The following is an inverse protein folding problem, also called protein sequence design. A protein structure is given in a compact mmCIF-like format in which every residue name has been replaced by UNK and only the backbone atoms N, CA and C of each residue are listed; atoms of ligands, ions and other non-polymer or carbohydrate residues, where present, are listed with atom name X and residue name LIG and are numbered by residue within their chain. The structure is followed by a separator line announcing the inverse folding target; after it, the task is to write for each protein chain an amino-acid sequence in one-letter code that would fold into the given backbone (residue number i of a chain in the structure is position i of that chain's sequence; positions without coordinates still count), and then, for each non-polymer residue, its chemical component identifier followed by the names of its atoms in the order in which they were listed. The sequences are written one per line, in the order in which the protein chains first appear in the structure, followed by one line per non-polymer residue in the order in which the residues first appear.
data_IF_072058584638
#
_entry.id   IF_072058584638
#
_cell.length_a   1.000
_cell.length_b   1.000
_cell.length_c   1.000
_cell.angle_alpha   90.00
_cell.angle_beta   90.00
_cell.angle_gamma   90.00
#
_symmetry.space_group_name_H-M   'P 1'
#
loop_
_entity.id
_entity.type
_entity.pdbx_description
1 polymer ?
#
# COMPACT_ATOMS: atom_id res chain seq x y z
N UNK A 1 9.77 -3.22 14.81
CA UNK A 1 9.78 -2.74 13.11
C UNK A 1 11.54 -3.86 13.38
N UNK A 2 12.17 -3.89 13.79
CA UNK A 2 13.49 -4.42 13.77
C UNK A 2 13.36 -5.55 13.58
N UNK A 3 12.66 -6.24 14.75
CA UNK A 3 12.50 -7.77 15.00
C UNK A 3 12.35 -8.36 13.66
N UNK A 4 11.82 -7.88 12.27
CA UNK A 4 11.92 -8.59 11.15
C UNK A 4 13.08 -9.06 10.77
N UNK A 5 14.01 -8.15 10.85
CA UNK A 5 15.45 -8.76 10.49
C UNK A 5 16.70 -9.14 11.56
N UNK A 6 16.05 -8.88 12.59
CA UNK A 6 16.81 -9.05 14.35
C UNK A 6 16.81 -10.54 14.13
N UNK A 7 15.92 -11.78 13.89
CA UNK A 7 15.53 -13.11 14.04
C UNK A 7 16.02 -13.58 12.35
N UNK A 8 16.89 -13.89 11.70
CA UNK A 8 17.13 -14.47 10.32
C UNK A 8 16.49 -15.60 10.08
N UNK A 9 16.08 -15.81 9.05
CA UNK A 9 15.17 -17.34 8.64
C UNK A 9 16.50 -17.70 7.61
N UNK A 10 16.43 -18.68 7.38
CA UNK A 10 17.01 -19.52 6.18
C UNK A 10 16.87 -19.39 4.94
N UNK A 11 15.36 -18.63 4.67
CA UNK A 11 14.98 -18.18 3.23
C UNK A 11 14.87 -16.48 3.60
N UNK A 12 15.19 -15.61 2.23
CA UNK A 12 14.94 -14.63 2.05
C UNK A 12 13.37 -14.39 2.44
N UNK A 13 13.32 -12.93 2.75
CA UNK A 13 12.03 -12.37 3.12
C UNK A 13 11.87 -11.40 2.28
N UNK A 14 10.66 -11.11 1.43
CA UNK A 14 10.18 -10.49 0.92
C UNK A 14 8.54 -9.97 0.92
N UNK A 15 8.66 -8.51 1.99
CA UNK A 15 7.35 -8.07 2.22
C UNK A 15 6.33 -8.21 1.02
N UNK A 16 5.55 -8.80 0.87
CA UNK A 16 4.46 -8.83 -0.21
C UNK A 16 3.15 -7.32 -0.57
N UNK A 17 3.06 -7.00 0.82
CA UNK A 17 2.29 -5.52 0.72
C UNK A 17 2.95 -4.80 1.94
N UNK A 18 2.96 -3.46 1.97
CA UNK A 18 3.79 -1.91 2.79
C UNK A 18 2.90 -1.50 2.79
N UNK A 19 3.35 -0.49 3.58
CA UNK A 19 3.12 1.24 3.24
C UNK A 19 1.92 1.28 2.45
N UNK A 20 0.95 1.27 3.34
CA UNK A 20 -1.00 1.54 2.94
C UNK A 20 -0.79 2.46 1.77
N UNK A 21 -0.97 3.43 0.98
CA UNK A 21 -0.96 4.36 0.12
C UNK A 21 -1.66 5.21 0.17
N UNK A 22 -3.00 4.74 0.32
CA UNK A 22 -4.34 5.27 0.55
C UNK A 22 -4.68 6.58 0.90
N UNK A 23 -4.87 7.73 0.61
CA UNK A 23 -5.08 8.41 0.65
C UNK A 23 -3.92 10.04 0.83
N UNK A 24 -3.65 10.75 2.24
CA UNK A 24 -2.45 11.05 2.37
C UNK A 24 -1.39 10.10 3.58
N UNK A 25 -0.61 10.00 2.57
CA UNK A 25 0.59 9.27 3.31
C UNK A 25 1.15 8.57 1.68
N UNK A 26 2.23 7.22 2.30
CA UNK A 26 2.36 6.97 3.46
C UNK A 26 3.53 6.93 4.02
N UNK A 27 3.37 7.68 5.54
CA UNK A 27 4.46 8.28 6.14
C UNK A 27 5.64 6.83 6.70
N UNK A 28 6.16 7.06 7.05
CA UNK A 28 7.15 6.14 7.99
C UNK A 28 7.67 5.26 7.43
N UNK A 29 8.45 6.15 5.75
CA UNK A 29 8.99 4.87 4.93
C UNK A 29 10.29 4.57 5.11
N UNK A 30 11.33 5.96 5.31
CA UNK A 30 12.30 6.26 6.05
C UNK A 30 12.77 5.05 6.96
N UNK A 31 12.05 4.83 7.81
CA UNK A 31 12.15 3.76 9.15
C UNK A 31 11.96 2.63 8.73
N UNK A 32 11.22 1.90 7.73
CA UNK A 32 11.23 0.86 7.14
C UNK A 32 12.21 0.62 6.09
N UNK A 33 12.91 1.49 5.75
CA UNK A 33 13.85 1.49 4.44
C UNK A 33 15.49 1.02 5.26
N UNK A 34 15.26 1.54 6.30
CA UNK A 34 16.58 1.82 7.05
C UNK A 34 16.90 0.45 7.81
N UNK A 35 15.51 -0.23 8.21
CA UNK A 35 15.38 -1.71 8.51
C UNK A 35 16.12 -2.49 7.26
N UNK A 36 15.66 -2.53 6.32
CA UNK A 36 15.83 -3.29 5.10
C UNK A 36 17.13 -3.07 4.42
N UNK A 37 17.96 -1.74 4.95
CA UNK A 37 19.44 -1.50 4.52
C UNK A 37 19.94 -2.07 5.70
N UNK A 38 19.21 -2.51 6.96
CA UNK A 38 20.47 -3.27 7.94
C UNK A 38 20.48 -4.77 7.87
N UNK A 39 19.63 -5.04 7.40
CA UNK A 39 19.33 -6.74 7.28
C UNK A 39 19.03 -7.70 6.03
N UNK A 40 20.34 -8.67 5.66
CA UNK A 40 20.31 -9.38 4.66
C UNK A 40 19.46 -9.95 4.35
N UNK A 41 18.79 -10.32 5.22
CA UNK A 41 17.78 -11.76 5.23
C UNK A 41 16.62 -11.04 4.02
N UNK A 42 16.36 -9.62 4.20
CA UNK A 42 15.25 -8.72 3.74
C UNK A 42 15.61 -8.29 2.32
N UNK A 43 14.48 -8.86 1.56
CA UNK A 43 15.29 -8.86 -0.30
C UNK A 43 14.32 -7.27 -0.76
N UNK A 44 13.53 -6.99 -0.15
CA UNK A 44 12.78 -5.52 -0.32
C UNK A 44 11.16 -5.81 -0.11
N UNK A 45 10.46 -5.47 -0.76
CA UNK A 45 9.34 -4.87 -0.12
C UNK A 45 8.26 -4.77 -1.61
N UNK A 46 6.75 -4.80 -1.83
CA UNK A 46 6.16 -4.22 -2.57
C UNK A 46 4.90 -2.96 -1.63
N UNK A 47 4.84 -2.05 -2.27
CA UNK A 47 3.98 -0.91 -1.66
C UNK A 47 2.63 -1.15 -2.40
N UNK A 48 1.46 -1.20 -1.27
CA UNK A 48 0.19 -1.04 -1.61
C UNK A 48 -0.37 0.03 -1.64
N UNK A 49 -1.02 0.41 -2.84
CA UNK A 49 -0.61 -0.08 -4.07
C UNK A 49 -0.57 0.34 -4.96
N UNK A 50 -0.07 0.58 -6.06
CA UNK A 50 0.18 1.23 -7.57
C UNK A 50 -0.76 2.16 -7.86
N UNK A 51 -1.65 2.14 -7.97
CA UNK A 51 -3.30 3.15 -8.33
C UNK A 51 -4.15 3.02 -7.49
N UNK A 52 -4.85 4.32 -7.36
CA UNK A 52 -6.07 3.91 -6.72
C UNK A 52 -7.40 3.75 -7.99
N UNK A 53 -8.34 2.70 -7.21
CA UNK A 53 -9.36 2.03 -8.34
C UNK A 53 -10.30 2.85 -8.57
N UNK A 54 -10.20 4.41 -8.74
CA UNK A 54 -11.57 4.84 -8.87
C UNK A 54 -11.97 4.75 -10.49
N UNK A 55 -13.27 4.92 -10.48
CA UNK A 55 -13.77 4.76 -11.57
C UNK A 55 -14.49 6.02 -12.24
N UNK A 56 -13.93 7.00 -13.87
CA UNK A 56 -14.50 8.18 -14.30
C UNK A 56 -15.99 7.80 -14.37
N UNK A 57 -16.23 9.38 -13.59
CA UNK A 57 -17.91 9.69 -13.63
C UNK A 57 -18.21 10.94 -13.76
N UNK A 58 -19.36 11.58 -14.10
CA UNK A 58 -19.62 12.64 -14.12
C UNK A 58 -20.42 13.27 -13.04
N UNK A 59 -20.62 14.42 -12.66
CA UNK A 59 -21.77 14.98 -11.88
C UNK A 59 -22.71 15.77 -12.79
N UNK A 60 -23.85 16.32 -12.03
CA UNK A 60 -25.09 16.34 -13.05
C UNK A 60 -24.68 18.03 -13.72
N UNK A 61 -23.46 18.98 -13.28
CA UNK A 61 -23.10 19.84 -13.49
C UNK A 61 -22.08 19.17 -14.83
N UNK A 62 -21.43 18.13 -15.18
CA UNK A 62 -20.58 17.50 -16.03
C UNK A 62 -19.36 17.66 -16.00
N UNK A 63 -18.88 17.48 -14.84
CA UNK A 63 -17.61 17.35 -14.05
C UNK A 63 -17.20 16.65 -13.82
N UNK A 64 -15.66 15.97 -14.11
CA UNK A 64 -15.64 14.40 -13.92
C UNK A 64 -14.92 14.13 -12.87
N UNK A 65 -15.16 13.50 -11.94
CA UNK A 65 -14.74 12.63 -11.03
C UNK A 65 -15.26 11.20 -11.03
N UNK A 66 -13.94 10.44 -9.63
CA UNK A 66 -14.01 9.46 -9.63
C UNK A 66 -14.80 8.60 -8.44
N UNK A 67 -15.93 7.74 -8.65
CA UNK A 67 -16.72 7.03 -8.33
C UNK A 67 -15.81 5.38 -7.74
N UNK A 68 -16.18 5.01 -6.19
CA UNK A 68 -15.53 4.23 -5.10
C UNK A 68 -16.64 3.06 -4.86
N UNK A 69 -16.71 2.07 -4.50
CA UNK A 69 -17.55 1.29 -3.73
C UNK A 69 -18.98 2.20 -3.09
N UNK A 70 -20.05 1.64 -3.10
CA UNK A 70 -21.03 1.92 -2.66
C UNK A 70 -21.74 3.25 -3.73
N UNK A 71 -20.98 4.09 -4.41
CA UNK A 71 -21.56 5.25 -5.64
C UNK A 71 -22.05 4.80 -6.98
N UNK A 72 -22.46 2.96 -6.60
CA UNK A 72 -23.28 2.40 -7.93
C UNK A 72 -24.45 1.74 -7.02
N UNK A 73 -24.38 1.95 -5.64
CA UNK A 73 -25.89 1.34 -4.95
C UNK A 73 -25.79 0.03 -4.57
N UNK A 74 -23.97 -0.52 -4.57
CA UNK A 74 -23.94 -1.63 -4.08
C UNK A 74 -23.38 -1.78 -2.85
N UNK A 75 -23.92 -2.71 -1.76
CA UNK A 75 -24.31 -3.19 -0.44
C UNK A 75 -23.86 -4.59 -0.40
N UNK A 76 -22.80 -4.32 1.19
CA UNK A 76 -22.26 -5.32 1.39
C UNK A 76 -23.40 -6.49 1.86
N UNK A 77 -23.61 -8.14 1.17
CA UNK A 77 -24.49 -8.84 1.98
C UNK A 77 -24.13 -9.57 3.21
#
# INVERSE_FOLDING_TARGET
MNEFGEYPHPKPRIICEYAHAMGNGPGGLTEYQNVFYQHDCIQGHYVWEWCDHGIQAKDDDGNVWYKFGGDYGDYPE
#
